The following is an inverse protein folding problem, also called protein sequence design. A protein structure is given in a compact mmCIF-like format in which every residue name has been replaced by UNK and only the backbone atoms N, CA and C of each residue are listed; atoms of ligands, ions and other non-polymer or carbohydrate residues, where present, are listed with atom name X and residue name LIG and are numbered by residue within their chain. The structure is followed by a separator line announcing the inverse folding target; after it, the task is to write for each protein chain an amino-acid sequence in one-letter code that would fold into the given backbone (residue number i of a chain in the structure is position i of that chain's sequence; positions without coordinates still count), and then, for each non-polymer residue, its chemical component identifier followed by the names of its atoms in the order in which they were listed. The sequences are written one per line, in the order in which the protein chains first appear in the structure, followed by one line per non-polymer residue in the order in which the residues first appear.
data_IF_454636876715
#
_entry.id   IF_454636876715
#
_cell.length_a   1.000
_cell.length_b   1.000
_cell.length_c   1.000
_cell.angle_alpha   90.00
_cell.angle_beta   90.00
_cell.angle_gamma   90.00
#
_symmetry.space_group_name_H-M   'P 1'
#
loop_
_entity.id
_entity.type
_entity.pdbx_description
1 polymer ?
#
# COMPACT_ATOMS: atom_id res chain seq x y z
N UNK A 1 -1.50 -9.87 -14.43
CA UNK A 1 -1.40 -9.77 -13.23
C UNK A 1 -0.92 -8.14 -13.27
N UNK A 2 -2.01 -7.21 -13.39
CA UNK A 2 -1.51 -6.00 -13.50
C UNK A 2 -2.89 -4.89 -12.37
N UNK A 3 -3.45 -5.55 -11.37
CA UNK A 3 -4.59 -4.43 -10.56
C UNK A 3 -3.65 -3.77 -9.62
N UNK A 4 -2.36 -4.36 -9.45
CA UNK A 4 -1.27 -3.20 -8.09
C UNK A 4 -1.50 -1.79 -8.76
N UNK A 5 -1.20 -1.55 -9.64
CA UNK A 5 -0.44 0.16 -10.20
C UNK A 5 -1.80 0.62 -9.73
N UNK A 6 -3.21 0.35 -10.26
CA UNK A 6 -4.63 0.61 -10.10
C UNK A 6 -4.68 1.23 -8.59
N UNK A 7 -3.92 0.02 -7.29
CA UNK A 7 -4.44 0.89 -6.02
C UNK A 7 -3.58 1.23 -5.39
N UNK A 8 -2.39 1.55 -5.93
CA UNK A 8 -1.26 2.84 -6.03
C UNK A 8 -2.34 3.84 -6.44
N UNK A 9 -2.52 3.95 -7.27
CA UNK A 9 -3.50 5.07 -7.75
C UNK A 9 -4.46 5.64 -6.85
N UNK A 10 -5.45 5.03 -5.93
CA UNK A 10 -6.68 5.15 -5.02
C UNK A 10 -5.56 5.38 -3.50
N UNK A 11 -4.23 4.97 -3.13
CA UNK A 11 -3.96 5.28 -2.52
C UNK A 11 -3.48 6.51 -2.53
N UNK A 12 -2.74 7.34 -3.17
CA UNK A 12 -2.37 8.33 -3.07
C UNK A 12 -3.78 9.45 -4.00
N UNK A 13 -4.67 8.91 -4.58
CA UNK A 13 -5.90 9.66 -4.43
C UNK A 13 -6.40 9.80 -2.87
N UNK A 14 -6.54 8.78 -2.25
CA UNK A 14 -6.85 8.96 -0.66
C UNK A 14 -6.24 9.69 0.19
N UNK A 15 -4.88 9.83 -0.13
CA UNK A 15 -4.06 10.59 0.54
C UNK A 15 -3.66 11.98 0.49
N UNK A 16 -4.89 12.04 -0.82
CA UNK A 16 -4.38 13.77 -1.54
C UNK A 16 -3.02 14.43 -2.14
N UNK A 17 -1.56 13.05 -1.94
CA UNK A 17 -0.59 13.43 -2.17
C UNK A 17 0.38 13.00 -3.27
N UNK A 18 1.18 13.33 -3.30
CA UNK A 18 2.38 12.05 -4.43
C UNK A 18 2.98 11.07 -3.04
N UNK A 19 2.50 9.80 -3.39
CA UNK A 19 3.34 8.57 -2.57
C UNK A 19 4.20 8.11 -3.93
N UNK A 20 5.67 7.77 -3.47
CA UNK A 20 6.49 7.44 -4.01
C UNK A 20 6.81 5.77 -3.88
N UNK A 21 6.64 4.83 -5.20
CA UNK A 21 6.46 3.96 -4.89
C UNK A 21 7.70 2.88 -5.08
N UNK A 22 8.06 1.99 -4.28
CA UNK A 22 9.42 1.02 -4.45
C UNK A 22 9.00 0.01 -5.17
N UNK A 23 8.96 -0.17 -6.67
CA UNK A 23 8.41 -1.64 -6.77
C UNK A 23 9.42 -2.77 -6.95
N UNK A 24 10.37 -2.82 -6.58
CA UNK A 24 11.40 -3.63 -5.97
C UNK A 24 11.55 -4.52 -4.49
N UNK A 25 10.78 -3.36 -3.86
CA UNK A 25 10.74 -3.66 -2.20
C UNK A 25 9.18 -3.94 -1.89
N UNK A 26 8.01 -3.55 -2.81
CA UNK A 26 6.91 -3.68 -2.72
C UNK A 26 6.36 -2.90 -2.14
N UNK A 27 6.84 -1.63 -1.71
CA UNK A 27 6.33 -0.40 -0.61
C UNK A 27 6.46 0.75 -0.56
N UNK A 28 5.58 1.85 0.04
CA UNK A 28 5.66 3.44 -0.47
C UNK A 28 7.60 3.92 0.24
N UNK A 29 8.33 4.90 -0.15
CA UNK A 29 9.62 4.98 0.29
C UNK A 29 9.05 6.13 1.03
N UNK A 30 9.58 5.82 2.56
CA UNK A 30 9.16 7.27 3.33
C UNK A 30 7.66 7.57 3.83
N UNK A 31 6.46 6.66 3.15
CA UNK A 31 5.38 6.95 3.81
C UNK A 31 4.80 5.33 4.26
N UNK A 32 4.79 5.10 5.81
CA UNK A 32 4.50 4.56 6.54
C UNK A 32 3.10 4.72 6.50
N UNK A 33 2.03 5.84 6.41
CA UNK A 33 0.79 6.11 6.06
C UNK A 33 -0.05 5.26 4.74
N UNK A 34 0.95 5.18 3.60
CA UNK A 34 0.53 4.76 2.48
C UNK A 34 0.68 3.14 2.92
N UNK A 35 2.00 2.75 3.12
CA UNK A 35 2.02 1.71 3.24
C UNK A 35 1.23 0.56 4.24
N UNK A 36 0.53 1.36 5.21
CA UNK A 36 -0.24 0.59 6.08
C UNK A 36 -1.45 0.36 5.08
N UNK A 37 -1.18 0.95 4.18
CA UNK A 37 -2.64 0.88 3.60
C UNK A 37 -2.93 -0.22 1.83
N UNK A 38 -1.38 -0.32 2.21
CA UNK A 38 -1.15 -1.81 1.57
C UNK A 38 -1.63 -3.36 2.20
N UNK A 39 -1.39 -2.45 3.43
CA UNK A 39 -1.21 -4.04 4.11
C UNK A 39 -2.65 -3.87 4.90
N UNK A 40 -3.62 -4.35 4.63
CA UNK A 40 -4.86 -4.63 5.37
C UNK A 40 -4.56 -5.64 6.57
N UNK A 41 -4.98 -4.36 7.66
CA UNK A 41 -4.87 -5.25 8.71
C UNK A 41 -5.42 -6.82 9.22
N UNK A 42 -4.35 -7.73 8.91
CA UNK A 42 -4.90 -8.90 9.10
C UNK A 42 -5.48 -9.25 10.30
N UNK A 43 -6.74 -9.27 10.22
CA UNK A 43 -7.69 -9.52 11.64
C UNK A 43 -7.14 -10.57 12.28
N UNK A 44 -6.75 -10.71 13.17
CA UNK A 44 -6.14 -12.06 14.49
C UNK A 44 -7.60 -12.41 14.43
N UNK A 45 -7.30 -14.01 14.85
CA UNK A 45 -6.41 -14.70 15.15
C UNK A 45 -6.29 -15.76 14.41
N UNK A 46 -5.52 -15.84 13.37
CA UNK A 46 -5.08 -17.14 12.49
C UNK A 46 -4.98 -18.25 13.60
N UNK A 47 -5.49 -19.19 13.57
CA UNK A 47 -5.30 -20.35 14.16
C UNK A 47 -4.45 -20.88 13.12
N UNK A 48 -3.30 -21.56 13.78
CA UNK A 48 -2.25 -22.39 12.62
C UNK A 48 -2.85 -23.73 13.02
#
# INVERSE_FOLDING_TARGET
HSIMIGHLGVIAMKLGRKVEWDGARERFVNDAEADRMLSRPMRSPWHL
#
